data_IF_856214461729
#
_entry.id   IF_856214461729
#
_cell.length_a   1.000
_cell.length_b   1.000
_cell.length_c   1.000
_cell.angle_alpha   90.00
_cell.angle_beta   90.00
_cell.angle_gamma   90.00
#
_symmetry.space_group_name_H-M   'P 1'
#
loop_
_entity.id
_entity.type
_entity.pdbx_description
1 polymer ?
#
# COMPACT_ATOMS: atom_id res chain seq x y z
N UNK A 1 -2.06 22.32 -23.05
CA UNK A 1 -0.64 22.14 -24.47
C UNK A 1 0.45 21.56 -23.71
N UNK A 2 1.22 22.50 -22.88
CA UNK A 2 2.33 22.71 -22.48
C UNK A 2 2.81 22.09 -21.16
N UNK A 3 1.39 21.84 -20.32
CA UNK A 3 1.57 20.65 -18.93
C UNK A 3 2.06 19.66 -19.12
N UNK A 4 2.12 19.15 -20.24
CA UNK A 4 2.24 17.55 -20.27
C UNK A 4 4.01 17.61 -20.68
N UNK A 5 4.67 18.78 -20.63
CA UNK A 5 6.32 18.89 -20.60
C UNK A 5 7.47 19.25 -19.47
N UNK A 6 6.58 19.03 -18.50
CA UNK A 6 7.36 18.95 -17.14
C UNK A 6 7.75 17.95 -16.82
N UNK A 7 8.81 17.87 -16.71
CA UNK A 7 9.96 16.45 -16.21
C UNK A 7 9.48 16.27 -14.68
N UNK A 8 8.93 14.85 -14.47
CA UNK A 8 7.96 14.20 -13.67
C UNK A 8 8.71 14.16 -12.36
N UNK A 9 10.11 14.10 -12.86
CA UNK A 9 11.28 14.74 -11.77
C UNK A 9 11.26 15.99 -10.66
N UNK A 10 10.47 16.75 -11.51
CA UNK A 10 10.55 18.33 -10.62
C UNK A 10 9.14 17.93 -9.89
N UNK A 11 7.82 17.56 -10.18
CA UNK A 11 6.78 17.38 -9.56
C UNK A 11 6.82 16.29 -8.56
N UNK A 12 7.29 15.33 -8.81
CA UNK A 12 7.46 14.06 -7.90
C UNK A 12 7.72 14.86 -6.03
N UNK A 13 8.87 15.04 -5.96
CA UNK A 13 8.88 15.29 -4.16
C UNK A 13 7.76 16.37 -3.92
N UNK A 14 7.34 17.16 -4.47
CA UNK A 14 6.31 18.16 -3.70
C UNK A 14 5.20 17.50 -4.08
N UNK A 15 4.78 16.42 -5.27
CA UNK A 15 3.73 15.42 -4.71
C UNK A 15 3.43 14.74 -3.25
N UNK A 16 4.80 14.13 -3.34
CA UNK A 16 5.27 13.73 -2.19
C UNK A 16 4.78 14.10 -0.46
N UNK A 17 5.58 15.28 -0.52
CA UNK A 17 5.76 16.24 0.72
C UNK A 17 3.66 16.46 0.86
N UNK A 18 2.89 17.11 -0.76
CA UNK A 18 1.38 17.09 -0.34
C UNK A 18 0.72 15.51 -0.04
N UNK A 19 1.20 14.63 -0.19
CA UNK A 19 0.36 13.43 0.15
C UNK A 19 0.62 13.12 1.48
N UNK A 20 2.09 13.43 2.19
CA UNK A 20 2.23 13.05 3.95
C UNK A 20 1.60 14.17 4.48
N UNK A 21 1.60 15.43 3.96
CA UNK A 21 0.62 16.66 4.58
C UNK A 21 -0.59 16.17 4.90
N UNK A 22 -1.21 15.48 3.86
CA UNK A 22 -2.62 15.27 3.71
C UNK A 22 -3.21 14.06 4.17
N UNK A 23 -1.91 13.27 4.78
CA UNK A 23 -2.62 12.10 5.80
C UNK A 23 -2.51 12.90 7.30
N UNK A 24 -1.28 13.67 7.67
CA UNK A 24 -0.96 13.94 8.37
C UNK A 24 -2.08 14.72 9.27
N UNK A 25 -3.10 15.63 7.80
CA UNK A 25 -3.87 16.21 8.30
C UNK A 25 -5.26 15.63 9.11
N UNK A 26 -5.26 13.96 8.83
CA UNK A 26 -6.87 13.05 9.63
C UNK A 26 -6.60 13.19 10.66
N UNK A 27 -5.85 12.72 11.52
CA UNK A 27 -5.47 12.87 12.86
C UNK A 27 -4.32 13.65 13.71
N UNK A 28 -3.74 14.25 13.41
CA UNK A 28 -2.51 15.07 13.39
C UNK A 28 -1.11 14.50 14.59
N UNK A 29 -1.23 12.71 14.50
CA UNK A 29 -0.47 12.02 14.86
C UNK A 29 0.74 12.02 13.77
N UNK A 30 1.98 11.62 14.32
CA UNK A 30 3.05 10.37 13.82
C UNK A 30 2.33 9.39 13.13
N UNK A 31 1.74 8.67 13.74
CA UNK A 31 0.89 7.58 13.38
C UNK A 31 0.09 7.58 12.13
N UNK A 32 -0.04 8.60 11.65
CA UNK A 32 -0.91 8.55 10.19
C UNK A 32 0.50 8.66 8.80
N UNK A 33 1.26 9.48 9.15
CA UNK A 33 3.21 8.96 8.55
C UNK A 33 3.36 7.80 8.26
N UNK A 34 3.34 6.51 9.07
CA UNK A 34 4.00 5.84 9.35
C UNK A 34 3.04 4.84 8.51
N UNK A 35 1.66 5.03 8.73
CA UNK A 35 0.58 3.87 8.30
C UNK A 35 0.77 4.49 6.88
N UNK A 36 0.39 5.72 6.35
CA UNK A 36 0.54 6.04 4.93
C UNK A 36 1.69 5.29 4.37
N UNK A 37 2.90 5.24 5.03
CA UNK A 37 4.19 4.79 4.67
C UNK A 37 4.02 3.02 4.51
N UNK A 38 3.32 2.46 5.36
CA UNK A 38 3.17 1.04 5.92
C UNK A 38 1.97 1.09 4.51
N UNK A 39 1.14 1.24 4.06
CA UNK A 39 -0.07 1.01 3.06
C UNK A 39 0.92 1.42 1.86
N UNK A 40 1.47 2.55 1.83
CA UNK A 40 1.59 2.96 0.63
C UNK A 40 2.92 1.84 -0.47
N UNK A 41 3.52 1.29 0.86
CA UNK A 41 4.71 -0.02 0.84
C UNK A 41 3.83 -1.27 0.13
N UNK A 42 2.71 -1.97 1.10
CA UNK A 42 2.04 -2.87 0.80
C UNK A 42 1.48 -2.37 -0.59
N UNK A 43 0.73 -1.35 -1.05
CA UNK A 43 0.61 -0.83 -2.53
C UNK A 43 1.37 -1.11 -3.87
N UNK A 44 2.51 -0.95 -3.34
CA UNK A 44 3.87 -0.88 -4.28
C UNK A 44 4.09 -2.42 -4.44
N UNK A 45 4.02 -3.45 -3.60
CA UNK A 45 4.57 -4.67 -3.51
C UNK A 45 3.23 -5.61 -4.19
N UNK A 46 2.20 -5.01 -3.85
CA UNK A 46 0.64 -5.48 -4.60
C UNK A 46 0.66 -5.33 -5.91
N UNK A 47 0.95 -4.44 -6.73
CA UNK A 47 1.13 -3.59 -8.20
C UNK A 47 2.13 -4.63 -8.64
N UNK A 48 3.34 -4.25 -7.61
CA UNK A 48 4.64 -5.52 -8.19
C UNK A 48 4.31 -6.82 -8.56
N UNK A 49 3.27 -7.46 -7.63
CA UNK A 49 3.03 -9.06 -7.68
C UNK A 49 1.73 -9.21 -8.89
N UNK A 50 1.49 -8.02 -9.03
CA UNK A 50 -0.20 -8.38 -9.65
C UNK A 50 -1.25 -8.42 -8.60
N UNK A 51 -1.05 -8.13 -7.84
CA UNK A 51 -2.35 -8.19 -6.56
C UNK A 51 -3.66 -7.21 -7.01
N UNK A 52 -4.35 -7.72 -6.99
CA UNK A 52 -5.39 -6.62 -7.33
C UNK A 52 -5.91 -5.38 -5.91
N UNK A 53 -5.15 -4.21 -6.20
CA UNK A 53 -5.07 -3.40 -5.27
C UNK A 53 -6.96 -2.79 -4.88
N UNK A 54 -7.81 -2.50 -6.03
CA UNK A 54 -8.89 -2.64 -6.27
C UNK A 54 -9.43 -3.35 -4.95
N UNK A 55 -9.53 -4.83 -5.08
CA UNK A 55 -10.02 -5.82 -4.19
C UNK A 55 -9.81 -5.63 -3.08
N UNK A 56 -8.59 -5.49 -2.50
CA UNK A 56 -8.56 -5.01 -0.75
C UNK A 56 -9.10 -3.93 -0.41
N UNK A 57 -8.97 -3.05 -1.19
CA UNK A 57 -10.26 -1.89 -1.09
C UNK A 57 -11.50 -1.82 -1.07
N UNK A 58 -11.75 -2.56 -1.88
CA UNK A 58 -13.29 -3.06 -1.58
C UNK A 58 -13.67 -3.81 -0.60
N UNK A 59 -12.73 -5.05 0.19
CA UNK A 59 -12.64 -5.56 1.29
C UNK A 59 -12.76 -4.43 2.55
N UNK A 60 -11.53 -3.61 2.77
CA UNK A 60 -11.56 -2.83 3.59
C UNK A 60 -12.87 -1.87 4.18
N UNK A 61 -12.86 -1.37 2.71
CA UNK A 61 -14.62 -0.36 2.87
C UNK A 61 -15.62 -0.93 3.63
N UNK A 62 -15.47 -2.61 2.77
CA UNK A 62 -17.24 -3.04 3.00
C UNK A 62 -16.65 -3.90 4.14
N UNK A 63 -15.70 -4.39 5.10
CA UNK A 63 -15.62 -4.96 6.54
C UNK A 63 -16.26 -4.54 7.42
N UNK A 64 -16.59 -3.50 7.99
CA UNK A 64 -17.40 -3.29 9.23
C UNK A 64 -18.84 -3.45 8.62
N UNK A 65 -19.61 -3.41 7.69
CA UNK A 65 -20.08 -3.71 7.35
C UNK A 65 -20.81 -5.14 7.17
N UNK A 66 -19.91 -5.91 6.71
CA UNK A 66 -19.64 -7.25 6.57
C UNK A 66 -20.13 -7.71 7.95
N UNK A 67 -18.58 -7.49 9.05
CA UNK A 67 -19.29 -7.94 10.18
C UNK A 67 -19.96 -7.66 11.17
N UNK A 68 -20.88 -6.88 11.40
CA UNK A 68 -21.84 -6.03 11.83
C UNK A 68 -23.28 -6.88 11.10
N UNK A 69 -23.38 -7.21 9.64
CA UNK A 69 -24.26 -7.90 9.74
C UNK A 69 -24.22 -9.78 9.61
N UNK A 70 -23.06 -9.74 9.62
CA UNK A 70 -22.90 -11.20 10.33
C UNK A 70 -23.06 -11.45 12.09
N UNK A 71 -22.79 -10.42 12.58
CA UNK A 71 -23.13 -10.68 14.19
C UNK A 71 -24.38 -10.50 14.32
N UNK A 72 -25.08 -9.37 13.37
CA UNK A 72 -26.81 -9.59 13.60
C UNK A 72 -27.06 -10.93 13.43
N UNK A 73 -27.05 -11.91 12.24
CA UNK A 73 -27.39 -12.96 11.43
C UNK A 73 -26.79 -13.82 12.69
N UNK A 74 -25.86 -14.32 13.30
CA UNK A 74 -25.45 -15.54 14.03
C UNK A 74 -26.80 -14.79 15.75
N UNK A 75 -26.66 -14.13 15.98
CA UNK A 75 -27.66 -13.59 17.41
C UNK A 75 -28.78 -13.88 16.84
N UNK A 76 -29.53 -13.72 15.68
CA UNK A 76 -30.48 -14.22 15.48
C UNK A 76 -31.26 -15.65 15.28
N UNK A 77 -30.33 -16.29 14.31
CA UNK A 77 -30.44 -17.33 13.68
C UNK A 77 -29.60 -18.33 14.11
N UNK A 78 -28.65 -18.37 14.80
CA UNK A 78 -27.59 -18.74 15.28
C UNK A 78 -27.03 -19.54 13.98
N UNK A 79 -26.26 -21.08 13.80
CA UNK A 79 -25.88 -21.60 12.98
C UNK A 79 -27.28 -21.89 11.82
N UNK A 80 -28.66 -22.01 12.11
CA UNK A 80 -29.96 -22.04 11.51
C UNK A 80 -29.75 -21.19 9.99
N UNK A 81 -29.32 -20.21 9.92
CA UNK A 81 -29.17 -19.16 8.64
C UNK A 81 -28.40 -20.06 7.66
N UNK A 82 -27.73 -20.89 7.72
CA UNK A 82 -27.50 -21.79 6.44
C UNK A 82 -28.72 -22.31 5.79
N UNK A 83 -29.58 -23.18 6.65
CA UNK A 83 -30.79 -23.89 6.26
C UNK A 83 -31.41 -23.02 5.76
N UNK A 84 -31.67 -21.48 5.57
CA UNK A 84 -32.45 -20.98 4.54
C UNK A 84 -32.45 -20.98 3.52
N UNK A 85 -33.74 -21.38 2.61
CA UNK A 85 -33.46 -21.27 1.40
C UNK A 85 -32.88 -20.00 0.36
N UNK A 86 -32.81 -18.83 0.73
CA UNK A 86 -32.56 -17.75 -0.22
C UNK A 86 -30.53 -17.64 0.15
N UNK A 87 -30.09 -18.44 1.27
CA UNK A 87 -28.47 -18.37 1.63
C UNK A 87 -28.15 -19.46 0.62
N UNK A 88 -29.07 -20.39 0.61
CA UNK A 88 -28.60 -22.05 -0.27
C UNK A 88 -28.56 -21.61 -1.96
N UNK A 89 -30.08 -20.95 -2.47
CA UNK A 89 -29.57 -20.05 -3.77
C UNK A 89 -28.25 -19.14 -3.98
N UNK A 90 -27.83 -18.41 -3.55
CA UNK A 90 -26.66 -17.71 -2.83
C UNK A 90 -25.25 -18.35 -3.18
N UNK A 91 -25.33 -19.44 -2.32
CA UNK A 91 -24.11 -19.90 -2.42
C UNK A 91 -23.90 -20.94 -3.74
N UNK A 92 -25.00 -21.64 -4.26
CA UNK A 92 -24.95 -22.02 -5.51
C UNK A 92 -24.49 -21.25 -6.35
N UNK A 93 -25.49 -19.96 -6.44
CA UNK A 93 -24.93 -18.99 -7.54
C UNK A 93 -23.66 -18.63 -7.81
N UNK A 94 -22.54 -18.42 -6.01
CA UNK A 94 -21.76 -17.87 -6.30
C UNK A 94 -20.42 -19.13 -6.89
N UNK A 95 -20.99 -20.65 -6.21
CA UNK A 95 -20.41 -21.80 -7.09
C UNK A 95 -20.17 -21.47 -8.71
N UNK A 96 -21.45 -21.21 -8.77
CA UNK A 96 -21.33 -21.45 -10.58
C UNK A 96 -20.85 -20.10 -11.06
N UNK A 97 -20.69 -19.12 -10.50
CA UNK A 97 -19.89 -18.04 -10.54
C UNK A 97 -18.50 -18.24 -10.65
N UNK A 98 -18.09 -19.02 -9.80
CA UNK A 98 -16.60 -19.01 -9.68
C UNK A 98 -16.25 -20.11 -10.95
N UNK A 99 -17.09 -21.04 -11.04
CA UNK A 99 -16.93 -22.10 -12.14
C UNK A 99 -16.61 -21.32 -13.28
N UNK A 100 -17.80 -20.47 -13.59
CA UNK A 100 -17.56 -20.32 -14.73
C UNK A 100 -16.59 -19.45 -15.68
N UNK A 101 -15.99 -18.50 -14.24
CA UNK A 101 -15.00 -17.49 -14.75
C UNK A 101 -13.42 -18.14 -14.58
N UNK A 102 -13.57 -19.38 -13.99
CA UNK A 102 -12.38 -20.80 -14.34
C UNK A 102 -12.65 -21.31 -15.57
N UNK A 103 -13.64 -21.72 -16.16
CA UNK A 103 -13.81 -21.83 -17.06
C UNK A 103 -13.85 -20.46 -18.89
N UNK A 104 -14.44 -19.53 -18.21
CA UNK A 104 -14.17 -18.31 -19.89
C UNK A 104 -12.62 -17.26 -19.38
N UNK A 105 -12.13 -18.37 -18.72
CA UNK A 105 -10.83 -17.41 -18.65
C UNK A 105 -10.24 -17.25 -20.05
N UNK A 106 -9.96 -15.86 -20.15
CA UNK A 106 -9.88 -15.44 -21.80
C UNK A 106 -8.18 -15.80 -22.24
N UNK A 107 -7.90 -16.38 -23.02
CA UNK A 107 -6.35 -16.86 -23.42
C UNK A 107 -5.74 -15.83 -23.19
N UNK A 108 -4.30 -16.17 -22.14
CA UNK A 108 -3.35 -15.16 -21.77
C UNK A 108 -2.35 -15.39 -22.64
N UNK A 109 -1.66 -13.69 -22.59
CA UNK A 109 0.01 -13.56 -24.06
C UNK A 109 0.84 -14.37 -22.85
N UNK A 110 1.11 -14.90 -24.54
CA UNK A 110 2.17 -15.94 -24.39
C UNK A 110 3.40 -15.80 -23.18
N UNK A 111 3.45 -16.64 -22.35
CA UNK A 111 4.30 -17.15 -21.51
C UNK A 111 5.65 -17.09 -21.98
N UNK A 112 6.54 -15.75 -21.73
CA UNK A 112 8.14 -15.82 -22.14
C UNK A 112 8.66 -16.43 -20.72
N UNK A 113 9.91 -17.14 -21.06
CA UNK A 113 10.89 -17.77 -19.92
C UNK A 113 11.44 -16.16 -19.36
N UNK A 114 11.35 -15.43 -20.02
CA UNK A 114 12.52 -14.09 -20.14
C UNK A 114 11.57 -13.01 -19.32
N UNK A 115 9.92 -13.09 -19.54
CA UNK A 115 8.95 -12.03 -18.85
C UNK A 115 8.43 -11.91 -17.76
N UNK A 116 7.53 -11.24 -17.35
CA UNK A 116 7.46 -11.00 -15.70
C UNK A 116 6.39 -12.55 -15.30
N UNK A 117 6.46 -13.46 -15.76
CA UNK A 117 6.05 -14.54 -15.37
C UNK A 117 7.24 -15.44 -15.48
N UNK A 118 8.33 -15.23 -15.08
CA UNK A 118 9.78 -15.99 -15.04
C UNK A 118 9.68 -16.42 -13.64
N UNK A 119 10.07 -17.64 -13.26
CA UNK A 119 10.67 -18.37 -12.23
C UNK A 119 11.92 -17.66 -11.43
N UNK A 120 12.84 -16.72 -12.42
CA UNK A 120 13.96 -16.74 -11.37
C UNK A 120 14.03 -15.61 -10.72
N UNK A 121 14.98 -15.68 -9.25
CA UNK A 121 14.55 -14.83 -8.52
C UNK A 121 13.10 -14.41 -7.94
N UNK A 122 12.28 -15.43 -7.73
CA UNK A 122 11.42 -15.11 -6.77
C UNK A 122 11.13 -14.93 -5.33
N UNK A 123 12.55 -14.53 -4.83
CA UNK A 123 12.63 -14.78 -2.99
C UNK A 123 11.68 -13.40 -3.07
N UNK A 124 11.56 -12.11 -3.66
CA UNK A 124 10.67 -11.26 -3.30
C UNK A 124 9.02 -11.58 -3.35
N UNK A 125 8.43 -12.28 -4.37
CA UNK A 125 7.25 -12.32 -4.12
C UNK A 125 6.87 -13.35 -3.20
N UNK A 126 8.14 -14.16 -2.87
CA UNK A 126 8.06 -15.41 -2.10
C UNK A 126 7.91 -14.78 -0.42
N UNK A 127 8.53 -13.28 -0.11
CA UNK A 127 8.57 -12.86 0.81
C UNK A 127 7.47 -11.90 0.83
N UNK A 128 6.80 -11.67 0.15
CA UNK A 128 5.00 -10.98 -0.20
C UNK A 128 4.10 -11.83 0.20
N UNK A 129 4.20 -13.24 -0.34
CA UNK A 129 3.51 -14.33 0.17
C UNK A 129 3.44 -14.45 1.72
N UNK A 130 4.47 -14.84 2.00
CA UNK A 130 4.93 -15.45 3.20
C UNK A 130 4.68 -14.38 4.33
N UNK A 131 4.48 -12.84 4.08
CA UNK A 131 3.90 -11.69 4.74
C UNK A 131 2.74 -11.84 4.98
N UNK A 132 1.57 -11.95 3.63
CA UNK A 132 0.05 -12.03 3.73
C UNK A 132 -0.28 -13.37 4.55
N UNK A 133 0.59 -14.58 4.46
CA UNK A 133 0.22 -15.91 4.52
C UNK A 133 0.26 -15.55 6.63
N UNK A 134 1.28 -15.07 6.51
CA UNK A 134 1.62 -14.84 8.64
C UNK A 134 0.50 -14.17 8.79
N UNK A 135 0.24 -12.68 8.04
CA UNK A 135 -0.83 -11.54 8.24
C UNK A 135 -2.08 -12.57 8.58
N UNK A 136 -2.57 -13.23 7.79
CA UNK A 136 -3.47 -14.82 8.00
C UNK A 136 -3.67 -15.28 9.34
N UNK A 137 -2.60 -15.85 9.21
CA UNK A 137 -2.26 -16.87 10.68
C UNK A 137 -2.60 -16.18 11.87
N UNK A 138 -1.69 -14.77 11.90
CA UNK A 138 -1.99 -13.84 12.95
C UNK A 138 -3.73 -13.49 13.21
N UNK A 139 -4.25 -13.01 11.99
CA UNK A 139 -5.95 -12.90 12.22
C UNK A 139 -6.51 -13.88 12.84
N UNK A 140 -6.14 -15.33 12.78
CA UNK A 140 -6.49 -16.46 12.97
C UNK A 140 -6.22 -16.63 14.52
N UNK A 141 -5.19 -16.11 14.51
CA UNK A 141 -4.32 -16.43 16.05
C UNK A 141 -5.24 -15.52 17.03
N UNK A 142 -5.21 -14.13 16.38
CA UNK A 142 -6.16 -12.85 17.41
C UNK A 142 -7.88 -13.26 17.69
N UNK A 143 -7.93 -13.87 16.34
CA UNK A 143 -9.64 -13.93 16.32
C UNK A 143 -10.11 -15.30 17.25
N UNK A 144 -8.90 -16.44 17.36
CA UNK A 144 -9.16 -17.61 18.33
C UNK A 144 -9.20 -17.18 19.99
N UNK A 145 -8.96 -16.06 20.16
CA UNK A 145 -8.37 -15.60 21.42
C UNK A 145 -9.84 -14.76 22.16
N UNK A 146 -11.00 -14.02 21.22
CA UNK A 146 -11.88 -13.79 21.18
C UNK A 146 -13.62 -14.86 22.10
N UNK A 147 -13.88 -14.12 22.39
CA UNK A 147 -14.75 -14.59 22.18
C UNK A 147 -16.00 -15.00 21.32
N UNK A 148 -16.69 -16.35 21.18
CA UNK A 148 -17.41 -16.66 19.37
C UNK A 148 -17.94 -15.39 18.62
N UNK A 149 -18.67 -14.73 19.33
CA UNK A 149 -19.51 -14.13 18.65
C UNK A 149 -18.96 -12.77 18.07
N UNK A 150 -17.71 -12.19 18.65
CA UNK A 150 -16.71 -11.38 18.24
C UNK A 150 -15.50 -11.75 16.95
N UNK A 151 -15.07 -12.94 17.48
CA UNK A 151 -14.21 -13.88 16.83
C UNK A 151 -14.37 -14.37 15.49
N UNK A 152 -15.98 -14.61 15.57
CA UNK A 152 -16.39 -15.09 14.04
C UNK A 152 -16.25 -14.37 12.76
N UNK A 153 -15.87 -13.18 12.23
CA UNK A 153 -15.68 -12.46 11.50
C UNK A 153 -14.26 -12.73 10.71
N UNK A 154 -13.49 -12.05 11.68
CA UNK A 154 -11.84 -12.51 11.82
C UNK A 154 -11.69 -13.95 11.36
N UNK A 155 -12.06 -14.74 11.89
CA UNK A 155 -11.65 -16.29 11.79
C UNK A 155 -12.06 -16.61 10.07
N UNK A 156 -13.57 -16.39 9.95
CA UNK A 156 -14.13 -16.39 8.55
C UNK A 156 -13.34 -15.77 7.35
N UNK A 157 -13.06 -14.50 8.27
CA UNK A 157 -11.55 -13.75 6.58
C UNK A 157 -10.66 -14.07 6.99
N UNK A 158 -9.79 -14.80 8.00
CA UNK A 158 -9.12 -15.57 7.51
C UNK A 158 -9.18 -16.95 7.20
N UNK A 159 -10.03 -17.28 7.68
CA UNK A 159 -9.93 -18.89 6.63
C UNK A 159 -9.86 -18.91 5.28
N UNK A 160 -11.06 -17.90 4.67
CA UNK A 160 -11.23 -17.96 3.63
C UNK A 160 -9.77 -17.24 2.74
N UNK A 161 -9.06 -16.29 3.97
CA UNK A 161 -7.69 -16.04 2.69
C UNK A 161 -6.71 -17.17 2.66
N UNK A 162 -6.83 -17.96 3.81
CA UNK A 162 -5.72 -19.55 3.82
C UNK A 162 -5.96 -20.09 2.96
N UNK A 163 -7.34 -20.29 2.72
CA UNK A 163 -8.35 -21.10 1.51
C UNK A 163 -7.83 -20.93 0.00
N UNK A 164 -7.33 -19.86 -0.15
CA UNK A 164 -6.83 -19.56 -1.77
C UNK A 164 -5.53 -19.12 -1.19
N UNK A 165 -4.73 -18.85 -0.20
CA UNK A 165 -3.30 -18.72 -0.18
C UNK A 165 -2.25 -19.99 -0.19
N UNK A 166 -2.51 -20.70 0.81
CA UNK A 166 -2.61 -21.86 0.52
C UNK A 166 -2.20 -22.82 -0.31
N UNK A 167 -3.16 -22.85 -1.56
CA UNK A 167 -2.74 -23.95 -2.80
C UNK A 167 -2.07 -22.79 -3.78
N UNK A 168 -2.15 -21.36 -3.58
CA UNK A 168 -1.46 -20.29 -4.63
C UNK A 168 0.17 -20.73 -3.96
N UNK A 169 0.45 -21.24 -2.51
CA UNK A 169 1.87 -21.62 -2.08
C UNK A 169 2.49 -22.51 -2.75
N UNK A 170 1.43 -23.85 -2.69
CA UNK A 170 1.59 -24.89 -3.07
C UNK A 170 2.16 -25.11 -4.96
N UNK A 171 1.70 -24.64 -5.21
CA UNK A 171 1.75 -24.34 -6.70
C UNK A 171 3.20 -23.23 -7.18
N UNK A 172 2.89 -22.26 -5.83
CA UNK A 172 4.29 -21.30 -6.59
C UNK A 172 5.66 -22.31 -6.21
N UNK A 173 5.64 -23.81 -4.97
CA UNK A 173 7.02 -24.47 -4.41
C UNK A 173 6.66 -25.71 -5.79
N UNK A 174 5.76 -25.99 -6.54
CA UNK A 174 5.80 -26.93 -7.29
C UNK A 174 6.30 -26.62 -8.63
N UNK A 175 5.37 -25.22 -9.04
CA UNK A 175 6.18 -25.45 -10.37
C UNK A 175 7.33 -24.89 -10.84
N UNK A 176 7.90 -25.42 -11.79
CA UNK A 176 9.19 -25.06 -12.41
C UNK A 176 8.73 -24.48 -13.72
N UNK A 177 9.65 -23.65 -14.36
CA UNK A 177 9.65 -22.65 -15.47
C UNK A 177 8.33 -21.77 -14.96
N UNK A 178 8.43 -20.88 -16.10
CA UNK A 178 7.36 -19.76 -16.16
C UNK A 178 5.98 -19.88 -16.09
N UNK A 179 5.05 -19.38 -15.36
CA UNK A 179 4.01 -19.50 -14.86
C UNK A 179 3.46 -18.41 -14.23
N UNK A 180 1.62 -18.45 -14.77
CA UNK A 180 0.92 -17.10 -14.46
C UNK A 180 1.27 -17.23 -12.63
N UNK A 181 1.40 -18.16 -11.74
CA UNK A 181 1.61 -17.76 -10.68
C UNK A 181 2.73 -16.69 -10.27
N UNK A 182 3.81 -16.85 -10.88
CA UNK A 182 4.96 -15.96 -11.04
C UNK A 182 4.42 -14.46 -11.46
N UNK A 183 4.36 -13.11 -10.92
CA UNK A 183 4.31 -11.81 -11.91
C UNK A 183 5.39 -11.32 -10.93
N UNK A 184 6.14 -10.41 -12.03
CA UNK A 184 7.17 -9.67 -11.30
C UNK A 184 6.97 -8.03 -12.72
N UNK A 185 6.31 -7.01 -12.15
CA UNK A 185 6.26 -6.48 -12.88
C UNK A 185 7.44 -5.23 -12.70
N UNK A 186 8.36 -5.57 -12.22
CA UNK A 186 9.86 -5.02 -12.16
C UNK A 186 10.40 -5.63 -13.21
N UNK A 187 10.07 -6.49 -14.35
CA UNK A 187 10.86 -7.25 -15.30
C UNK A 187 10.33 -6.97 -16.55
N UNK A 188 8.95 -5.87 -16.95
CA UNK A 188 8.88 -5.32 -17.57
C UNK A 188 10.02 -4.68 -17.91
N UNK A 189 10.30 -4.75 -19.47
CA UNK A 189 11.06 -4.21 -20.43
C UNK A 189 10.52 -3.03 -20.75
N UNK A 190 9.87 -1.90 -20.00
CA UNK A 190 10.17 -0.81 -20.46
C UNK A 190 10.68 0.25 -21.42
N UNK A 191 10.49 0.77 -23.04
CA UNK A 191 11.49 0.77 -23.59
C UNK A 191 12.73 1.75 -23.16
N UNK A 192 14.32 1.29 -23.04
CA UNK A 192 15.37 1.59 -23.21
C UNK A 192 15.69 2.86 -22.80
N UNK A 193 14.91 4.47 -22.77
CA UNK A 193 14.90 5.32 -22.20
C UNK A 193 14.93 6.54 -21.20
N UNK A 194 14.07 5.27 -20.31
CA UNK A 194 13.86 5.96 -18.66
C UNK A 194 15.20 4.49 -17.81
N UNK A 195 15.76 5.61 -17.32
CA UNK A 195 16.86 4.46 -15.75
C UNK A 195 15.82 4.15 -15.11
N UNK A 196 16.07 2.85 -15.20
CA UNK A 196 15.06 1.44 -14.56
C UNK A 196 15.65 1.79 -13.11
N UNK A 197 15.17 1.79 -12.25
CA UNK A 197 15.32 1.77 -10.89
C UNK A 197 14.50 0.96 -10.05
N UNK A 198 14.56 0.20 -8.91
CA UNK A 198 13.76 -0.72 -8.41
C UNK A 198 12.68 0.03 -7.74
N UNK A 199 11.59 -0.88 -7.22
CA UNK A 199 10.98 -0.11 -6.69
C UNK A 199 11.16 0.59 -5.00
N UNK A 200 12.21 -0.15 -4.52
CA UNK A 200 12.61 -0.22 -2.90
C UNK A 200 13.57 1.06 -3.36
N UNK A 201 14.34 1.02 -4.08
CA UNK A 201 14.99 2.64 -4.41
C UNK A 201 14.01 4.09 -4.20
N UNK A 202 13.38 3.63 -4.31
CA UNK A 202 11.89 5.22 -4.21
C UNK A 202 11.49 4.83 -2.52
N UNK A 203 10.88 3.53 -2.60
CA UNK A 203 10.75 3.23 -1.11
C UNK A 203 11.97 3.94 -0.32
N UNK A 204 12.61 3.54 -0.52
CA UNK A 204 14.04 4.12 0.81
C UNK A 204 14.16 5.63 0.97
N UNK A 205 13.86 6.24 -0.67
CA UNK A 205 13.77 8.21 -0.63
C UNK A 205 12.21 8.60 0.10
N UNK A 206 11.44 8.05 0.15
CA UNK A 206 10.35 8.46 0.92
C UNK A 206 10.78 7.92 2.72
N UNK A 207 11.23 6.73 2.75
CA UNK A 207 11.42 6.39 4.16
C UNK A 207 12.61 7.16 4.97
N UNK A 208 13.38 7.27 4.30
CA UNK A 208 14.53 8.58 3.90
C UNK A 208 14.07 10.07 4.45
N UNK A 209 13.18 10.50 3.23
CA UNK A 209 12.39 11.45 4.07
C UNK A 209 11.64 11.66 5.61
N UNK A 210 10.91 10.48 5.91
CA UNK A 210 10.38 10.18 7.07
C UNK A 210 11.55 10.59 8.68
N UNK A 211 12.38 9.57 7.90
CA UNK A 211 13.55 9.73 8.98
C UNK A 211 14.24 11.03 9.38
N UNK A 212 14.58 11.33 8.25
CA UNK A 212 14.65 13.27 8.21
C UNK A 212 13.93 14.06 9.07
N UNK A 213 12.81 13.70 8.72
CA UNK A 213 11.46 14.56 9.35
C UNK A 213 11.59 14.28 10.46
N UNK A 214 11.32 12.93 11.30
CA UNK A 214 11.57 12.40 12.59
C UNK A 214 12.99 13.28 13.49
N UNK A 215 13.68 13.17 12.99
CA UNK A 215 15.43 14.21 13.35
C UNK A 215 15.01 15.56 13.46
N UNK A 216 14.49 16.18 12.58
CA UNK A 216 14.69 17.72 12.47
C UNK A 216 13.08 18.49 12.09
N UNK A 217 12.03 17.95 12.57
CA UNK A 217 10.36 17.94 12.23
C UNK A 217 10.10 18.18 10.42
N UNK A 218 8.74 17.76 11.08
CA UNK A 218 8.16 17.56 9.61
C UNK A 218 8.63 18.47 8.24
N UNK A 219 8.30 19.91 8.50
CA UNK A 219 8.83 20.99 7.49
C UNK A 219 10.08 20.68 6.75
N UNK A 220 11.25 21.02 7.86
CA UNK A 220 12.54 20.70 7.75
C UNK A 220 12.41 19.54 6.99
N UNK A 221 12.21 18.32 7.40
CA UNK A 221 12.57 16.90 6.69
C UNK A 221 12.04 17.29 5.61
N UNK A 222 10.49 17.55 4.92
CA UNK A 222 10.58 17.56 3.30
C UNK A 222 10.94 19.01 2.90
N UNK A 223 11.12 19.66 3.52
CA UNK A 223 12.20 21.17 2.99
C UNK A 223 13.85 20.26 2.33
N UNK A 224 14.19 19.83 2.76
CA UNK A 224 15.53 18.69 2.89
C UNK A 224 15.13 17.32 1.63
N UNK A 225 14.51 16.82 2.08
CA UNK A 225 13.90 16.05 0.64
C UNK A 225 13.64 16.84 -0.08
N UNK A 226 12.73 17.64 -0.88
CA UNK A 226 12.66 18.50 -1.57
C UNK A 226 14.36 19.00 -2.54
N UNK A 227 14.77 19.59 -1.44
CA UNK A 227 16.05 20.14 -1.80
C UNK A 227 17.14 18.91 -2.35
N UNK A 228 17.12 17.42 -1.74
CA UNK A 228 17.87 16.72 -2.08
C UNK A 228 17.64 16.26 -3.30
N UNK A 229 16.53 15.65 -3.42
CA UNK A 229 15.92 15.22 -4.56
C UNK A 229 15.92 15.70 -5.76
N UNK A 230 15.72 16.94 -5.81
CA UNK A 230 15.88 18.13 -7.03
C UNK A 230 17.54 18.04 -7.28
N UNK A 231 18.11 18.10 -6.41
CA UNK A 231 19.41 17.59 -6.64
C UNK A 231 20.13 16.69 -7.68
N UNK A 232 20.03 15.36 -6.64
CA UNK A 232 20.38 14.88 -7.30
C UNK A 232 19.47 13.73 -8.58
N UNK A 233 18.58 13.95 -8.72
CA UNK A 233 17.76 13.43 -9.56
C UNK A 233 16.89 14.67 -10.78
N UNK A 234 17.21 16.27 -10.51
CA UNK A 234 16.64 16.67 -11.52
C UNK A 234 17.68 17.85 -11.90
N UNK A 235 18.54 17.81 -11.39
CA UNK A 235 20.43 18.35 -11.54
C UNK A 235 20.23 19.96 -11.85
N UNK A 236 19.33 20.19 -11.03
CA UNK A 236 19.34 21.78 -11.04
C UNK A 236 20.38 22.29 -10.04
N UNK A 237 20.69 23.77 -10.41
CA UNK A 237 21.92 24.64 -9.69
C UNK A 237 21.12 24.56 -7.91
N UNK A 238 21.88 24.67 -6.99
CA UNK A 238 21.72 24.68 -5.72
C UNK A 238 20.63 26.13 -5.01
N UNK A 239 20.51 27.27 -6.07
CA UNK A 239 19.61 28.25 -5.70
C UNK A 239 18.74 27.87 -6.10
N UNK A 240 18.16 26.84 -7.29
CA UNK A 240 16.99 26.39 -7.88
C UNK A 240 16.58 25.54 -6.53
N UNK A 241 17.36 24.56 -6.53
CA UNK A 241 16.78 23.76 -5.03
C UNK A 241 16.31 24.25 -4.12
N UNK A 242 17.27 25.40 -3.64
CA UNK A 242 16.92 25.96 -2.52
C UNK A 242 15.37 27.17 -2.72
N UNK A 243 15.26 27.65 -3.99
CA UNK A 243 14.12 28.51 -3.94
C UNK A 243 12.80 27.34 -4.03
N UNK A 244 12.54 26.53 -4.19
CA UNK A 244 12.27 25.48 -4.82
C UNK A 244 11.93 24.81 -3.51
N UNK A 245 12.75 24.18 -2.36
CA UNK A 245 12.46 23.72 -0.86
C UNK A 245 11.43 25.13 0.04
N UNK A 246 12.39 26.58 -0.38
CA UNK A 246 11.69 27.51 0.56
C UNK A 246 10.37 28.06 -0.07
N UNK A 247 10.20 27.60 -1.32
CA UNK A 247 8.43 27.99 -1.65
C UNK A 247 7.48 26.84 -0.46
N UNK A 248 7.94 25.50 -0.98
CA UNK A 248 6.92 24.69 -0.68
C UNK A 248 7.32 24.73 1.29
N UNK A 249 8.29 24.76 1.61
CA UNK A 249 7.94 25.41 3.39
C UNK A 249 7.34 26.72 3.62
N UNK A 250 7.53 27.83 2.96
CA UNK A 250 6.54 29.09 3.07
C UNK A 250 4.66 28.46 2.42
N UNK A 251 4.69 27.48 1.66
CA UNK A 251 3.07 27.12 1.46
C UNK A 251 2.91 26.07 2.79
N UNK A 252 3.36 25.15 3.13
CA UNK A 252 3.46 24.82 4.23
C UNK A 252 2.86 25.58 5.69
N UNK A 253 4.05 26.58 5.86
CA UNK A 253 4.35 27.82 6.73
C UNK A 253 2.81 28.26 6.57
N UNK A 254 1.74 28.94 5.88
CA UNK A 254 0.53 29.46 5.16
C UNK A 254 -0.26 28.49 5.93
N UNK A 255 -0.07 27.10 5.21
CA UNK A 255 -1.43 26.28 5.38
C UNK A 255 -1.46 26.09 7.21
N UNK A 256 0.22 26.08 7.74
CA UNK A 256 0.05 25.93 9.08
C UNK A 256 -0.69 27.12 9.99
N UNK A 257 -0.37 28.12 9.39
CA UNK A 257 -1.43 29.51 9.69
C UNK A 257 -2.66 29.89 9.75
N UNK A 258 -3.27 29.33 8.68
CA UNK A 258 -4.59 29.36 8.12
C UNK A 258 -5.10 28.14 8.31
N UNK A 259 -4.70 26.89 8.72
CA UNK A 259 -5.66 25.92 9.10
C UNK A 259 -5.14 25.68 10.77
N UNK A 260 -4.70 25.99 11.48
CA UNK A 260 -4.22 26.48 12.65
C UNK A 260 -3.59 24.93 12.93
N UNK A 261 -2.68 24.36 12.33
CA UNK A 261 -2.45 23.04 12.16
C UNK A 261 -0.53 23.26 13.06
N UNK A 262 -0.38 22.33 14.09
CA UNK A 262 1.08 22.08 14.40
C UNK A 262 1.43 21.11 13.61
N UNK A 263 2.79 21.20 13.33
CA UNK A 263 3.37 20.06 12.38
C UNK A 263 3.88 19.07 13.49
N UNK A 264 3.96 17.38 12.98
CA UNK A 264 4.98 16.73 13.74
C UNK A 264 6.35 16.85 14.45
N UNK A 265 6.67 17.53 15.86
CA UNK A 265 7.80 17.78 15.94
C UNK A 265 9.07 17.07 15.66
N UNK A 266 10.43 17.09 15.52
CA UNK A 266 11.15 16.34 15.35
C UNK A 266 12.38 16.12 16.65
N UNK A 267 12.97 15.15 16.83
CA UNK A 267 13.38 15.24 17.90
C UNK A 267 14.20 16.12 18.17
N UNK A 268 14.78 17.09 17.52
CA UNK A 268 15.92 18.21 17.82
C UNK A 268 14.32 19.53 17.68
N UNK A 269 13.13 19.28 17.39
CA UNK A 269 12.59 20.64 18.25
C UNK A 269 12.23 20.05 19.38
N UNK A 270 12.39 18.98 20.38
CA UNK A 270 12.25 18.91 21.67
C UNK A 270 13.28 19.93 22.72
N UNK A 271 14.17 19.90 21.71
CA UNK A 271 15.94 20.44 22.41
C UNK A 271 15.94 22.20 22.02
N UNK A 272 15.46 22.71 21.30
CA UNK A 272 15.29 23.92 20.38
C UNK A 272 13.85 24.09 19.82
N UNK A 273 13.08 25.35 20.53
CA UNK A 273 12.08 26.22 20.07
C UNK A 273 12.68 26.37 18.61
N UNK A 274 12.36 26.72 17.16
CA UNK A 274 12.29 26.81 16.13
C UNK A 274 11.08 27.92 15.76
N UNK A 275 12.08 29.34 14.93
CA UNK A 275 11.14 30.25 14.78
C UNK A 275 9.70 29.73 13.26
N UNK A 276 8.91 30.40 13.64
CA UNK A 276 8.32 30.20 12.32
C UNK A 276 8.62 30.64 11.37
N UNK A 277 8.44 29.88 10.25
CA UNK A 277 7.80 28.95 9.84
C UNK A 277 8.04 26.91 9.90
N UNK A 278 9.44 27.68 10.36
CA UNK A 278 10.07 26.09 10.36
C UNK A 278 9.67 25.06 12.08
N UNK A 279 8.63 25.27 12.66
CA UNK A 279 7.89 24.86 13.72
C UNK A 279 7.70 23.38 13.22
#
# INVERSE_FOLDING_TARGET
AKLTTIRYTLIAPFMFGLIFFAAFQATREWGDLLMLMLLGTLGVYMKRFGWPRPALLIGYVLSTRVETSIYHTITTYGLSFLSHPIVIILIILTLISIVAAIRYKPAQSEITEDGIHTDRNILPQCIFYGFIFLLSLIVIWDGSRWDVLTGVYPLFAGGISLLFIVPLGIEMYRTKGASLVFYDSEREEIDRAIEYRSNEYYLMWLMGMLGVSALFGFVLGIGSFIYIFIRLKAGLSHLGCAISAGIFIMLLGTLSHFMTLQYPEGILQSYVTLPWPLQ
#
